data_IF_066356143336
#
_entry.id   IF_066356143336
#
_cell.length_a   1.000
_cell.length_b   1.000
_cell.length_c   1.000
_cell.angle_alpha   90.00
_cell.angle_beta   90.00
_cell.angle_gamma   90.00
#
_symmetry.space_group_name_H-M   'P 1'
#
loop_
_entity.id
_entity.type
_entity.pdbx_description
1 polymer ?
#
# COMPACT_ATOMS: atom_id res chain seq x y z
N UNK A 1 19.35 5.28 -8.33
CA UNK A 1 19.69 4.27 -7.61
C UNK A 1 18.68 4.07 -6.43
N UNK A 2 17.80 3.19 -6.00
CA UNK A 2 16.78 2.96 -5.35
C UNK A 2 17.36 3.55 -3.94
N UNK A 3 16.41 4.03 -3.42
CA UNK A 3 16.62 4.66 -1.83
C UNK A 3 16.42 3.61 -1.14
N UNK A 4 15.20 2.30 -1.35
CA UNK A 4 14.48 1.50 -0.55
C UNK A 4 15.90 -0.08 -0.70
N UNK A 5 16.90 0.54 0.05
CA UNK A 5 18.08 -0.68 0.56
C UNK A 5 17.54 -1.00 1.69
N UNK A 6 16.67 -1.11 2.83
CA UNK A 6 16.84 -1.49 3.57
C UNK A 6 17.21 -0.56 5.04
N UNK A 7 15.90 -0.21 5.79
CA UNK A 7 16.68 1.14 6.84
C UNK A 7 15.70 0.85 7.79
N UNK A 8 16.41 1.31 9.18
CA UNK A 8 15.20 1.57 10.60
C UNK A 8 15.26 3.15 10.51
N UNK A 9 13.84 3.48 10.65
CA UNK A 9 13.45 4.02 11.05
C UNK A 9 13.03 4.54 12.58
N UNK A 10 14.01 5.20 13.43
CA UNK A 10 14.34 5.05 14.90
C UNK A 10 13.86 6.12 15.65
N UNK A 11 13.44 7.65 14.93
CA UNK A 11 12.91 8.87 15.26
C UNK A 11 11.29 8.32 15.29
N UNK A 12 10.47 9.37 15.82
CA UNK A 12 8.91 9.43 16.30
C UNK A 12 8.30 10.46 14.97
N UNK A 13 8.60 9.74 13.67
CA UNK A 13 8.14 10.18 12.38
C UNK A 13 7.64 9.24 11.43
N UNK A 14 6.95 9.84 10.27
CA UNK A 14 6.30 8.94 9.77
C UNK A 14 5.43 7.84 10.43
N UNK A 15 5.50 6.29 10.22
CA UNK A 15 4.81 5.67 10.83
C UNK A 15 5.52 5.01 12.38
N UNK A 16 6.65 5.59 12.40
CA UNK A 16 7.50 5.25 13.42
C UNK A 16 6.65 6.35 15.20
N UNK A 17 5.82 7.24 14.80
CA UNK A 17 5.38 7.92 15.77
C UNK A 17 3.74 7.67 16.39
N UNK A 18 3.49 6.37 15.87
CA UNK A 18 2.47 5.46 16.71
C UNK A 18 2.68 5.08 18.25
N UNK A 19 1.75 5.50 18.67
CA UNK A 19 2.11 5.10 20.54
C UNK A 19 3.61 5.40 21.26
N UNK A 20 4.85 6.34 20.23
CA UNK A 20 6.01 6.17 20.58
C UNK A 20 6.38 6.07 21.75
N UNK A 21 6.37 7.15 22.47
CA UNK A 21 6.40 7.26 24.02
C UNK A 21 6.32 6.12 24.90
N UNK A 22 4.76 5.37 24.67
CA UNK A 22 4.61 4.53 25.60
C UNK A 22 5.05 3.01 25.39
N UNK A 23 5.26 2.71 23.87
CA UNK A 23 6.24 1.16 23.40
C UNK A 23 7.61 1.16 23.86
N UNK A 24 7.75 -0.20 24.46
CA UNK A 24 8.96 -0.03 24.73
C UNK A 24 10.22 -0.67 23.49
N UNK A 25 9.55 -0.81 22.36
CA UNK A 25 10.47 -0.88 21.00
C UNK A 25 10.15 0.58 20.48
N UNK A 26 11.30 1.19 19.94
CA UNK A 26 11.58 2.53 19.38
C UNK A 26 12.04 2.60 18.16
N UNK A 27 12.04 1.60 16.95
CA UNK A 27 12.18 1.66 15.64
C UNK A 27 11.14 0.32 14.79
N UNK A 28 11.37 0.84 13.97
CA UNK A 28 10.41 -0.04 12.64
C UNK A 28 11.29 -0.10 11.90
N UNK A 29 11.36 -1.06 11.06
CA UNK A 29 11.90 -1.30 9.87
C UNK A 29 11.03 -0.94 8.29
N UNK A 30 11.61 -0.43 7.75
CA UNK A 30 11.07 -0.34 6.33
C UNK A 30 11.87 -1.48 5.42
N UNK A 31 11.33 -2.26 4.69
CA UNK A 31 11.93 -3.40 3.80
C UNK A 31 12.92 -2.81 2.45
N UNK A 32 13.64 -3.54 2.25
CA UNK A 32 14.54 -3.43 1.26
C UNK A 32 13.30 -3.46 -0.49
N UNK A 33 13.33 -2.75 -1.41
CA UNK A 33 12.68 -2.58 -2.70
C UNK A 33 13.60 -4.03 -4.14
N UNK A 34 12.86 -4.85 -4.13
CA UNK A 34 13.81 -6.07 -5.12
C UNK A 34 12.80 -5.78 -6.32
N UNK A 35 13.34 -6.46 -7.78
CA UNK A 35 12.36 -6.51 -8.92
C UNK A 35 12.27 -7.96 -8.43
N UNK A 36 11.36 -8.05 -8.60
CA UNK A 36 10.70 -10.00 -8.35
C UNK A 36 9.16 -10.45 -8.98
N UNK A 37 8.56 -11.58 -8.58
CA UNK A 37 7.68 -12.10 -8.96
C UNK A 37 7.10 -12.96 -7.59
N UNK A 38 5.28 -13.05 -7.51
CA UNK A 38 4.82 -13.19 -6.55
C UNK A 38 5.52 -14.48 -5.35
N UNK A 39 6.35 -15.15 -5.84
CA UNK A 39 7.12 -16.08 -5.02
C UNK A 39 7.75 -15.32 -3.80
N UNK A 40 8.46 -14.12 -4.99
CA UNK A 40 9.44 -13.46 -3.33
C UNK A 40 8.76 -12.64 -2.22
N UNK A 41 7.46 -12.55 -2.68
CA UNK A 41 6.75 -11.76 -1.49
C UNK A 41 6.45 -13.22 -0.35
N UNK A 42 7.29 -12.72 0.98
CA UNK A 42 7.09 -13.64 1.70
C UNK A 42 7.54 -12.43 3.15
N UNK A 43 7.23 -13.30 4.48
CA UNK A 43 7.08 -12.47 5.75
C UNK A 43 8.36 -12.50 6.14
N UNK A 44 8.59 -10.97 6.63
CA UNK A 44 9.99 -11.11 7.25
C UNK A 44 10.24 -11.13 8.90
N UNK A 45 11.58 -11.05 9.33
CA UNK A 45 11.70 -11.30 10.96
C UNK A 45 11.60 -9.85 11.75
N UNK A 46 11.43 -8.96 10.86
CA UNK A 46 11.56 -7.47 11.24
C UNK A 46 10.22 -7.11 11.75
N UNK A 47 10.56 -5.76 12.87
CA UNK A 47 9.00 -5.06 12.88
C UNK A 47 8.89 -3.99 12.56
N UNK A 48 7.84 -4.15 11.48
CA UNK A 48 7.81 -3.20 10.16
C UNK A 48 7.16 -2.38 11.19
N UNK A 49 5.58 -2.38 11.65
CA UNK A 49 4.72 -1.56 12.65
C UNK A 49 4.38 -1.43 13.80
N UNK A 50 4.33 -1.04 14.52
CA UNK A 50 3.83 -0.99 16.14
C UNK A 50 3.31 0.35 16.93
N UNK A 51 2.79 -0.16 17.25
CA UNK A 51 1.16 0.70 18.12
C UNK A 51 0.93 -0.57 19.30
N UNK A 52 0.45 0.64 20.34
CA UNK A 52 -0.15 0.16 21.45
C UNK A 52 -1.32 -0.03 21.08
N UNK A 53 -2.10 -1.52 21.32
CA UNK A 53 -3.62 -1.67 20.72
C UNK A 53 -4.27 -2.00 22.49
N UNK A 54 -5.17 -1.84 23.02
CA UNK A 54 -6.01 -2.44 24.39
C UNK A 54 -4.63 -2.46 25.61
N UNK A 55 -3.67 -1.27 25.65
CA UNK A 55 -2.20 -1.24 26.34
C UNK A 55 -1.50 -2.40 26.39
N UNK A 56 -1.93 -3.25 25.01
CA UNK A 56 -0.46 -4.27 24.82
C UNK A 56 -0.15 -3.44 23.34
N UNK A 57 1.57 -3.81 23.76
CA UNK A 57 2.44 -3.06 22.54
C UNK A 57 2.32 -4.53 21.74
N UNK A 58 1.62 -4.00 20.27
CA UNK A 58 1.62 -4.86 19.21
C UNK A 58 2.67 -4.61 18.10
N UNK A 59 3.72 -5.90 18.04
CA UNK A 59 5.29 -5.70 17.16
C UNK A 59 4.66 -6.51 15.90
N UNK A 60 4.27 -5.59 14.79
CA UNK A 60 3.95 -6.14 13.58
C UNK A 60 4.68 -6.54 12.65
N UNK A 61 5.02 -7.50 12.47
CA UNK A 61 6.40 -8.50 11.44
C UNK A 61 5.21 -8.08 9.85
N UNK A 62 6.24 -7.76 8.98
CA UNK A 62 5.50 -7.82 7.35
C UNK A 62 6.65 -8.38 6.07
N UNK A 63 6.96 -7.53 5.07
CA UNK A 63 7.05 -8.30 3.98
C UNK A 63 8.71 -8.32 4.51
N UNK A 64 9.89 -9.26 4.15
CA UNK A 64 10.96 -9.44 3.92
C UNK A 64 12.09 -8.50 3.24
N UNK A 65 11.02 -8.47 1.89
CA UNK A 65 11.13 -7.13 0.22
C UNK A 65 10.50 -7.01 0.28
N UNK A 66 9.98 -5.70 -0.48
CA UNK A 66 8.88 -4.99 -1.08
C UNK A 66 8.96 -5.31 -2.51
N UNK A 67 8.20 -5.23 -3.14
CA UNK A 67 8.52 -5.81 -4.72
C UNK A 67 7.82 -4.86 -5.71
N UNK A 68 8.81 -5.02 -6.60
CA UNK A 68 8.29 -4.53 -8.04
C UNK A 68 7.99 -5.44 -8.88
N UNK A 69 6.54 -5.53 -9.10
CA UNK A 69 5.84 -7.30 -9.99
C UNK A 69 5.79 -6.75 -11.56
N UNK A 70 6.25 -6.84 -12.62
CA UNK A 70 5.81 -7.11 -13.63
C UNK A 70 4.58 -8.08 -14.06
N UNK A 71 3.65 -7.06 -13.88
CA UNK A 71 2.24 -7.93 -14.24
C UNK A 71 2.01 -7.22 -15.58
N UNK A 72 2.06 -8.38 -16.42
CA UNK A 72 1.63 -8.19 -18.06
C UNK A 72 2.69 -6.73 -18.35
N UNK A 73 1.71 -5.78 -19.08
CA UNK A 73 2.80 -4.14 -19.57
C UNK A 73 2.92 -3.56 -18.59
N UNK A 74 2.08 -3.46 -16.89
CA UNK A 74 2.42 -2.47 -16.16
C UNK A 74 3.16 -3.21 -14.71
N UNK A 75 3.37 -1.95 -14.06
CA UNK A 75 4.12 -2.33 -12.63
C UNK A 75 2.75 -2.56 -11.35
N UNK A 76 3.06 -3.40 -10.67
CA UNK A 76 2.78 -3.54 -9.52
C UNK A 76 3.49 -3.55 -8.06
N UNK A 77 3.51 -2.47 -7.19
CA UNK A 77 4.15 -2.51 -6.23
C UNK A 77 3.74 -3.01 -4.75
N UNK A 78 4.36 -4.42 -4.17
CA UNK A 78 3.61 -4.85 -3.23
C UNK A 78 4.58 -4.62 -2.04
N UNK A 79 4.04 -4.19 -1.02
CA UNK A 79 5.01 -3.18 0.05
C UNK A 79 3.82 -3.99 1.84
N UNK A 80 4.46 -3.45 2.71
CA UNK A 80 3.53 -3.85 3.96
C UNK A 80 2.52 -2.32 4.47
N UNK A 81 3.36 -1.00 4.56
CA UNK A 81 2.56 -0.08 5.25
C UNK A 81 2.17 0.49 3.91
N UNK A 82 0.98 1.18 4.08
CA UNK A 82 0.19 1.67 2.88
C UNK A 82 0.83 3.37 2.11
N UNK A 83 1.52 3.99 3.43
CA UNK A 83 1.94 5.27 2.93
C UNK A 83 3.10 5.23 2.08
N UNK A 84 3.41 3.90 1.77
CA UNK A 84 4.85 4.49 0.29
C UNK A 84 4.13 3.81 -0.80
N UNK A 85 3.09 3.58 -0.83
CA UNK A 85 1.50 4.10 -2.06
C UNK A 85 2.47 5.53 -2.83
N UNK A 86 3.04 6.83 -1.92
CA UNK A 86 3.10 8.14 -2.84
C UNK A 86 4.42 7.59 -3.24
N UNK A 87 4.99 7.07 -2.64
CA UNK A 87 6.45 6.85 -3.27
C UNK A 87 6.56 6.42 -4.88
N UNK A 88 5.32 5.77 -4.67
CA UNK A 88 5.47 4.52 -6.08
C UNK A 88 4.73 5.28 -6.87
N UNK A 89 3.42 5.93 -6.85
CA UNK A 89 2.94 6.71 -7.55
C UNK A 89 3.30 7.55 -8.74
N UNK A 90 4.16 8.96 -7.74
CA UNK A 90 5.08 9.39 -7.92
C UNK A 90 6.66 9.14 -9.08
N UNK A 91 7.37 7.92 -8.55
CA UNK A 91 7.98 6.95 -9.45
C UNK A 91 7.49 6.71 -10.32
N UNK A 92 6.26 6.48 -10.46
CA UNK A 92 5.69 5.71 -11.52
C UNK A 92 5.04 7.29 -12.70
N UNK A 93 4.49 7.85 -12.08
CA UNK A 93 4.42 8.85 -13.42
C UNK A 93 5.49 9.84 -13.53
N UNK A 94 6.97 9.79 -13.23
CA UNK A 94 8.15 10.18 -13.44
C UNK A 94 8.70 9.60 -14.81
N UNK A 95 7.96 8.18 -14.61
CA UNK A 95 8.14 6.99 -16.14
C UNK A 95 6.82 7.06 -17.15
N UNK A 96 6.40 8.04 -16.87
CA UNK A 96 5.07 8.16 -17.65
C UNK A 96 4.26 6.94 -17.63
N UNK A 97 4.11 6.07 -16.82
CA UNK A 97 3.25 4.96 -16.44
C UNK A 97 1.67 4.90 -16.35
N UNK A 98 1.34 6.42 -15.96
CA UNK A 98 0.12 7.06 -16.06
C UNK A 98 -0.06 8.62 -16.11
N UNK A 99 -1.21 8.85 -16.53
CA UNK A 99 -1.18 10.21 -16.68
C UNK A 99 -1.66 11.01 -15.39
N UNK A 100 -0.64 12.43 -15.36
CA UNK A 100 -0.76 13.23 -13.98
C UNK A 100 -2.85 13.69 -13.96
N UNK A 101 -3.52 13.39 -12.67
CA UNK A 101 -4.69 14.08 -12.79
C UNK A 101 -5.56 12.91 -13.31
N UNK A 102 -4.93 11.97 -13.69
CA UNK A 102 -6.42 10.91 -13.22
C UNK A 102 -7.07 10.64 -11.90
N UNK A 103 -7.77 9.42 -12.14
CA UNK A 103 -8.03 8.86 -10.80
C UNK A 103 -7.17 8.38 -9.88
N UNK A 104 -7.69 8.57 -8.41
CA UNK A 104 -6.88 7.08 -7.91
C UNK A 104 -7.85 6.23 -7.34
N UNK A 105 -8.05 4.42 -7.63
CA UNK A 105 -9.23 4.02 -7.40
C UNK A 105 -8.47 2.94 -5.90
N UNK A 106 -9.23 3.66 -4.75
CA UNK A 106 -8.74 3.76 -3.31
C UNK A 106 -9.79 1.77 -2.57
N UNK A 107 -8.80 0.66 -2.85
CA UNK A 107 -10.13 -0.71 -1.78
C UNK A 107 -9.17 -1.05 -0.96
N UNK A 108 -10.15 -0.23 0.10
CA UNK A 108 -9.40 -0.40 1.78
C UNK A 108 -10.73 -0.42 2.90
N UNK A 109 -10.31 -1.39 3.82
CA UNK A 109 -11.14 -1.03 4.98
C UNK A 109 -11.38 0.46 5.49
N UNK A 110 -10.04 0.84 5.24
CA UNK A 110 -10.04 2.66 5.70
C UNK A 110 -10.05 3.39 4.64
N UNK A 111 -9.90 5.01 4.78
CA UNK A 111 -10.30 6.01 3.94
C UNK A 111 -8.66 6.89 3.44
N UNK A 112 -7.81 5.97 4.55
CA UNK A 112 -6.41 6.75 4.88
C UNK A 112 -6.64 8.61 3.81
N UNK A 113 -7.14 9.00 4.09
CA UNK A 113 -7.33 10.63 3.66
C UNK A 113 -7.29 11.50 5.13
N UNK A 114 -6.60 10.97 6.11
CA UNK A 114 -6.39 12.21 7.16
C UNK A 114 -5.20 13.07 7.29
N UNK A 115 -4.93 14.20 7.30
CA UNK A 115 -4.39 15.53 7.02
C UNK A 115 -2.85 15.04 7.41
N UNK A 116 -1.95 15.20 7.00
CA UNK A 116 -0.14 15.32 7.00
C UNK A 116 -0.50 16.12 8.10
N UNK A 117 1.21 16.05 8.65
CA UNK A 117 1.32 17.63 9.53
C UNK A 117 1.47 18.70 8.63
N UNK A 118 2.01 18.38 6.73
CA UNK A 118 2.61 19.48 6.86
C UNK A 118 2.68 18.94 5.49
N UNK A 119 2.33 19.44 3.78
CA UNK A 119 1.68 19.36 2.74
C UNK A 119 3.27 19.87 1.82
N UNK A 120 4.72 19.71 2.42
CA UNK A 120 6.35 20.22 2.33
C UNK A 120 6.78 19.45 1.56
N UNK A 121 6.21 19.10 0.45
CA UNK A 121 6.94 18.16 -0.75
C UNK A 121 7.14 18.51 -1.96
N UNK A 122 8.90 18.56 -2.76
CA UNK A 122 9.00 19.13 -4.32
C UNK A 122 8.85 17.34 -4.68
N UNK A 123 7.55 17.54 -5.29
CA UNK A 123 6.78 16.17 -6.23
C UNK A 123 7.81 16.07 -7.32
N UNK A 124 8.83 17.04 -8.02
CA UNK A 124 10.17 16.58 -8.76
C UNK A 124 11.45 16.28 -8.65
N UNK A 125 11.27 16.67 -7.37
CA UNK A 125 12.39 15.51 -6.56
C UNK A 125 12.10 14.03 -5.76
N UNK A 126 12.65 13.21 -6.75
CA UNK A 126 12.26 11.52 -5.98
C UNK A 126 12.93 11.27 -4.59
N UNK A 127 13.93 12.46 -4.54
CA UNK A 127 14.74 12.45 -2.93
C UNK A 127 13.85 12.94 -1.84
N UNK A 128 13.23 14.09 -1.82
CA UNK A 128 12.29 14.43 -1.07
C UNK A 128 10.77 14.15 -0.91
N UNK A 129 10.60 13.14 -2.10
CA UNK A 129 9.43 12.49 -1.99
C UNK A 129 9.46 11.26 -1.00
N UNK A 130 11.03 10.76 -1.55
CA UNK A 130 11.20 9.28 -0.17
C UNK A 130 11.22 9.81 1.17
N UNK A 131 11.62 11.38 1.68
CA UNK A 131 11.90 11.72 3.08
C UNK A 131 10.29 11.95 3.18
N UNK A 132 9.74 12.57 2.72
CA UNK A 132 8.52 13.15 3.01
C UNK A 132 7.54 11.75 3.06
N UNK A 133 7.86 10.68 2.46
CA UNK A 133 6.86 9.31 2.39
C UNK A 133 7.28 8.94 3.70
N UNK A 134 8.14 8.75 4.37
CA UNK A 134 8.76 7.97 5.49
C UNK A 134 8.88 8.42 7.07
N UNK A 135 9.00 10.31 7.05
CA UNK A 135 9.43 10.89 7.94
C UNK A 135 7.91 11.59 8.28
N UNK A 136 7.35 12.12 7.20
CA UNK A 136 6.17 13.09 7.61
C UNK A 136 4.70 12.37 7.22
N UNK A 137 4.81 11.23 6.28
CA UNK A 137 3.26 10.55 6.18
C UNK A 137 3.51 9.23 7.22
N UNK A 138 2.18 8.81 7.28
CA UNK A 138 1.83 7.64 7.73
C UNK A 138 0.67 6.64 7.06
N UNK A 139 0.55 5.54 7.45
CA UNK A 139 -0.79 4.56 7.09
C UNK A 139 -2.35 5.66 6.95
N UNK A 140 -2.19 6.53 7.15
CA UNK A 140 -3.77 7.29 6.92
C UNK A 140 -3.80 8.69 6.39
N UNK A 141 -2.31 9.13 6.06
CA UNK A 141 -2.35 10.22 5.56
C UNK A 141 -1.80 10.55 4.30
N UNK A 142 -1.63 9.21 3.61
CA UNK A 142 -0.94 10.15 2.13
C UNK A 142 -1.80 10.08 0.65
N UNK A 143 -3.10 9.96 1.22
CA UNK A 143 -3.79 10.25 -0.09
C UNK A 143 -3.78 12.00 -0.20
N UNK A 144 -4.27 12.63 1.26
CA UNK A 144 -4.23 14.08 0.63
C UNK A 144 -3.08 15.01 0.36
N UNK A 145 -1.97 14.68 0.44
CA UNK A 145 -0.62 15.09 -0.17
C UNK A 145 -1.19 15.12 -2.01
N UNK A 146 -1.29 14.02 -2.16
CA UNK A 146 -1.33 13.26 -3.86
C UNK A 146 -2.58 14.06 -4.85
N UNK A 147 -3.72 13.89 -4.12
CA UNK A 147 -4.59 15.20 -3.87
C UNK A 147 -4.28 16.69 -4.82
N UNK A 148 -3.23 17.40 -3.25
CA UNK A 148 -3.01 18.95 -3.31
C UNK A 148 -2.11 18.70 -4.68
N UNK A 149 -1.46 17.83 -4.34
CA UNK A 149 -0.33 18.36 -5.76
C UNK A 149 -0.58 17.84 -7.47
N UNK A 150 -2.09 17.63 -7.48
CA UNK A 150 -2.84 16.81 -8.68
C UNK A 150 -2.22 15.64 -9.37
N UNK A 151 -1.79 14.99 -8.46
CA UNK A 151 -1.07 13.43 -9.00
C UNK A 151 -1.99 12.72 -9.32
N UNK A 152 -3.25 13.11 -8.71
CA UNK A 152 -4.61 12.23 -8.88
C UNK A 152 -5.87 13.83 -8.95
N UNK A 153 -6.86 13.47 -9.60
CA UNK A 153 -7.73 14.41 -9.71
C UNK A 153 -9.13 13.95 -8.84
N UNK A 154 -9.12 12.94 -8.13
CA UNK A 154 -9.93 12.47 -7.30
C UNK A 154 -9.90 11.42 -7.05
N UNK A 155 -10.34 10.87 -5.65
CA UNK A 155 -10.16 9.34 -5.10
C UNK A 155 -11.64 8.79 -5.13
N UNK A 156 -11.38 7.44 -5.82
CA UNK A 156 -12.91 6.69 -5.85
C UNK A 156 -12.62 5.82 -4.33
N UNK A 157 -13.11 5.95 -3.22
CA UNK A 157 -12.84 4.78 -2.52
C UNK A 157 -13.77 4.23 -2.31
N UNK A 158 -13.03 2.64 -2.18
CA UNK A 158 -14.40 1.14 -2.23
C UNK A 158 -13.70 0.52 -0.88
N UNK A 159 -14.80 1.05 0.24
CA UNK A 159 -14.67 0.74 1.72
C UNK A 159 -15.84 0.13 2.42
N UNK A 160 -16.75 -0.47 1.50
CA UNK A 160 -17.97 -1.02 1.91
C UNK A 160 -18.86 -1.51 0.48
N UNK A 161 -20.06 -2.48 0.89
CA UNK A 161 -20.70 -2.93 -0.61
C UNK A 161 -21.37 -2.10 -1.18
N UNK A 162 -21.24 -1.14 -1.44
CA UNK A 162 -22.04 0.22 -2.05
C UNK A 162 -21.03 0.68 -2.89
N UNK A 163 -19.84 0.16 -2.59
CA UNK A 163 -18.51 1.02 -3.03
C UNK A 163 -17.76 -0.03 -4.07
N UNK A 164 -17.99 -1.17 -3.46
CA UNK A 164 -18.03 -2.51 -4.87
C UNK A 164 -18.58 -2.44 -5.94
N UNK A 165 -20.31 -1.86 -6.35
CA UNK A 165 -20.93 -1.33 -7.04
C UNK A 165 -20.83 -0.58 -7.56
N UNK A 166 -19.46 0.75 -7.71
CA UNK A 166 -19.39 1.74 -7.95
C UNK A 166 -18.87 1.55 -9.52
N UNK A 167 -19.06 2.15 -10.67
CA UNK A 167 -18.33 2.17 -11.78
C UNK A 167 -17.34 3.12 -11.99
N UNK A 168 -16.17 2.45 -12.82
CA UNK A 168 -15.02 3.35 -12.57
C UNK A 168 -14.67 3.69 -14.04
N UNK A 169 -14.93 4.80 -14.80
CA UNK A 169 -14.29 5.33 -15.62
C UNK A 169 -13.47 5.98 -16.09
N UNK A 170 -12.69 5.73 -17.38
CA UNK A 170 -11.54 6.78 -17.39
C UNK A 170 -9.93 6.03 -16.83
N UNK A 171 -9.06 6.69 -17.46
CA UNK A 171 -7.60 6.37 -16.94
C UNK A 171 -7.64 6.36 -14.81
N UNK A 172 -7.15 5.23 -14.44
CA UNK A 172 -6.85 5.26 -12.77
C UNK A 172 -5.61 4.56 -12.66
N UNK A 173 -5.54 5.11 -11.31
CA UNK A 173 -4.49 4.09 -10.93
C UNK A 173 -4.84 3.42 -9.54
N UNK A 174 -4.81 1.85 -9.54
CA UNK A 174 -5.25 1.36 -8.33
C UNK A 174 -4.22 1.06 -6.93
N UNK A 175 -5.16 1.11 -6.05
CA UNK A 175 -4.32 1.29 -4.94
C UNK A 175 -5.47 0.45 -3.62
N UNK A 176 -4.29 -0.70 -3.45
CA UNK A 176 -5.12 -1.88 -2.44
C UNK A 176 -4.61 -2.07 -1.16
N UNK A 177 -5.63 -1.75 -0.43
CA UNK A 177 -5.07 -2.51 0.99
C UNK A 177 -5.56 -3.41 1.30
N UNK A 178 -4.89 -4.45 1.30
CA UNK A 178 -5.40 -6.26 1.87
C UNK A 178 -6.31 -6.61 3.29
N UNK A 179 -6.53 -5.35 3.85
CA UNK A 179 -7.00 -5.32 5.08
C UNK A 179 -8.38 -5.07 4.87
N UNK A 180 -8.92 -5.01 3.34
CA UNK A 180 -10.25 -5.19 2.79
C UNK A 180 -10.84 -6.51 3.07
N UNK A 181 -9.69 -7.24 3.06
CA UNK A 181 -9.80 -8.88 3.50
C UNK A 181 -9.94 -9.24 5.03
N UNK A 182 -9.44 -8.31 6.10
CA UNK A 182 -10.10 -8.62 7.26
C UNK A 182 -11.48 -8.95 7.69
N UNK A 183 -11.16 -9.66 8.93
CA UNK A 183 -12.86 -10.16 9.15
C UNK A 183 -13.18 -8.96 9.56
N UNK A 184 -13.53 -7.46 10.06
CA UNK A 184 -14.08 -7.01 10.19
C UNK A 184 -15.07 -6.72 8.78
N UNK A 185 -14.83 -7.21 7.74
CA UNK A 185 -14.97 -6.86 6.36
C UNK A 185 -15.54 -8.29 5.36
N UNK A 186 -15.80 -8.96 6.25
CA UNK A 186 -16.57 -10.43 6.45
C UNK A 186 -18.12 -10.33 5.46
N UNK A 187 -18.51 -8.96 6.41
CA UNK A 187 -20.05 -8.53 5.58
C UNK A 187 -19.98 -8.28 4.14
N UNK A 188 -19.27 -8.21 3.62
CA UNK A 188 -19.02 -7.89 2.15
C UNK A 188 -18.49 -9.44 1.87
N UNK A 189 -19.12 -9.87 0.60
CA UNK A 189 -18.87 -11.11 0.07
C UNK A 189 -17.21 -11.36 -0.26
N UNK A 190 -16.70 -12.68 -0.26
CA UNK A 190 -15.56 -12.91 -0.81
C UNK A 190 -15.64 -12.30 -1.58
N UNK A 191 -16.07 -13.57 -2.73
CA UNK A 191 -15.95 -13.54 -4.20
C UNK A 191 -16.25 -12.73 -4.43
N UNK A 192 -17.04 -11.50 -4.20
CA UNK A 192 -17.41 -10.37 -5.07
C UNK A 192 -16.35 -9.26 -4.60
N UNK A 193 -15.49 -9.08 -3.96
CA UNK A 193 -14.73 -8.97 -3.43
C UNK A 193 -13.20 -9.43 -4.37
N UNK A 194 -13.09 -10.22 -4.28
CA UNK A 194 -12.13 -11.45 -5.39
C UNK A 194 -12.00 -10.87 -6.66
N UNK A 195 -13.75 -11.18 -7.20
CA UNK A 195 -14.33 -10.41 -8.99
C UNK A 195 -13.82 -9.51 -9.09
N UNK A 196 -14.19 -8.62 -8.21
CA UNK A 196 -14.29 -6.88 -8.49
C UNK A 196 -12.97 -5.99 -8.60
N UNK A 197 -12.03 -6.66 -7.50
CA UNK A 197 -10.29 -6.19 -7.46
C UNK A 197 -9.64 -6.87 -8.71
N UNK A 198 -10.35 -7.72 -9.15
CA UNK A 198 -9.23 -8.64 -10.22
C UNK A 198 -9.56 -8.25 -11.88
N UNK A 199 -11.20 -7.11 -11.72
CA UNK A 199 -11.59 -6.79 -13.01
C UNK A 199 -10.44 -5.09 -12.96
N UNK A 200 -10.44 -4.40 -11.68
CA UNK A 200 -9.77 -3.31 -11.36
C UNK A 200 -8.45 -3.46 -11.85
N UNK A 201 -7.69 -4.70 -11.37
CA UNK A 201 -6.43 -5.26 -12.06
C UNK A 201 -6.05 -4.67 -12.84
N UNK A 202 -7.32 -5.78 -14.05
CA UNK A 202 -6.90 -5.81 -15.56
C UNK A 202 -6.89 -4.10 -16.03
N UNK A 203 -7.81 -3.42 -15.87
CA UNK A 203 -7.78 -1.88 -16.14
C UNK A 203 -7.15 -0.95 -15.70
N UNK A 204 -6.28 -1.12 -14.32
CA UNK A 204 -5.11 -0.04 -13.87
C UNK A 204 -4.24 0.26 -14.68
N UNK A 205 -3.80 1.23 -14.77
CA UNK A 205 -2.49 1.72 -15.26
C UNK A 205 -1.09 1.27 -14.60
N UNK A 206 -1.05 1.12 -13.22
CA UNK A 206 -0.32 1.15 -12.16
C UNK A 206 -1.06 0.29 -10.75
N UNK A 207 -0.24 -0.53 -10.39
CA UNK A 207 -1.61 -1.34 -9.03
C UNK A 207 -0.09 -0.73 -7.82
N UNK A 208 -1.01 -0.56 -6.75
CA UNK A 208 0.42 -0.04 -5.65
C UNK A 208 -1.00 -1.55 -4.27
N UNK A 209 0.17 -1.86 -3.43
CA UNK A 209 -0.54 -3.18 -2.87
C UNK A 209 -0.16 -3.11 -0.94
N UNK A 210 -0.58 -2.85 -0.39
CA UNK A 210 -0.53 -2.67 0.92
C UNK A 210 -0.92 -4.29 2.24
N UNK A 211 -0.07 -4.86 2.07
CA UNK A 211 -0.05 -6.04 2.93
C UNK A 211 -0.78 -5.92 4.29
N UNK A 212 -0.32 -4.73 5.44
CA UNK A 212 -0.82 -3.91 6.04
C UNK A 212 -1.14 -5.04 7.37
N UNK A 213 0.16 -5.34 7.50
CA UNK A 213 0.86 -6.32 9.08
C UNK A 213 -0.10 -6.04 10.23
N UNK A 214 0.00 -4.74 10.43
CA UNK A 214 -1.13 -4.28 12.04
C UNK A 214 -2.41 -4.66 11.71
N UNK A 215 -3.00 -4.94 10.57
CA UNK A 215 -4.46 -4.91 10.00
C UNK A 215 -4.69 -6.49 10.09
N UNK A 216 -4.05 -6.67 8.95
CA UNK A 216 -4.62 -8.48 9.00
C UNK A 216 -3.20 -9.27 8.85
N UNK A 217 -3.65 -10.95 9.58
CA UNK A 217 -2.69 -11.68 9.38
C UNK A 217 -2.09 -11.54 8.03
N UNK A 218 -0.46 -11.74 8.10
CA UNK A 218 0.63 -11.89 6.79
C UNK A 218 0.18 -13.04 6.09
N UNK A 219 0.15 -14.29 6.58
CA UNK A 219 0.11 -15.20 5.97
C UNK A 219 -1.19 -15.44 5.17
N UNK A 220 -2.65 -15.38 5.54
CA UNK A 220 -3.48 -15.28 5.23
C UNK A 220 -3.76 -13.61 4.20
N UNK A 221 -2.55 -12.67 4.44
CA UNK A 221 -2.87 -11.40 3.20
C UNK A 221 -2.14 -11.65 1.88
N UNK A 222 -0.60 -12.42 2.38
CA UNK A 222 0.06 -12.95 0.91
C UNK A 222 -0.98 -14.29 0.09
N UNK A 223 -1.55 -15.09 0.37
CA UNK A 223 -2.34 -15.76 0.16
C UNK A 223 -3.33 -14.97 -1.06
N UNK A 224 -4.34 -14.08 -0.13
CA UNK A 224 -5.49 -13.50 -1.10
C UNK A 224 -4.54 -12.38 -1.77
N UNK A 225 -3.58 -12.30 -1.70
CA UNK A 225 -2.52 -11.42 -2.97
C UNK A 225 -2.41 -12.35 -4.07
N UNK A 226 -2.06 -13.31 -3.90
CA UNK A 226 -1.47 -14.28 -4.69
C UNK A 226 -2.59 -14.62 -5.51
N UNK A 227 -3.94 -14.93 -5.04
CA UNK A 227 -5.42 -15.17 -5.62
C UNK A 227 -5.38 -14.20 -6.27
N UNK A 228 -5.68 -13.14 -6.16
CA UNK A 228 -5.96 -11.60 -7.25
C UNK A 228 -5.46 -11.84 -7.80
N UNK A 229 -3.95 -11.87 -8.19
CA UNK A 229 -2.98 -12.31 -9.38
C UNK A 229 -3.58 -13.88 -10.18
N UNK A 230 -4.39 -14.62 -9.73
CA UNK A 230 -4.60 -15.79 -10.40
C UNK A 230 -3.40 -16.52 -10.03
N UNK A 231 -2.36 -16.99 -9.24
CA UNK A 231 -1.49 -17.26 -9.22
C UNK A 231 -1.12 -18.86 -9.10
N UNK A 232 -2.30 -19.49 -8.08
CA UNK A 232 -2.25 -20.97 -8.49
C UNK A 232 -2.68 -21.29 -9.26
N UNK A 233 -3.49 -20.81 -10.15
CA UNK A 233 -4.16 -21.19 -11.66
C UNK A 233 -3.01 -21.47 -12.58
N UNK A 234 -1.64 -20.73 -12.86
CA UNK A 234 -0.60 -20.62 -13.58
C UNK A 234 -0.25 -21.90 -13.28
N UNK A 235 0.17 -22.37 -12.27
CA UNK A 235 0.90 -23.45 -11.67
C UNK A 235 0.00 -24.77 -12.22
N UNK A 236 -1.27 -24.68 -12.13
CA UNK A 236 -1.68 -26.17 -12.68
C UNK A 236 -1.56 -26.38 -14.19
N UNK A 237 -1.10 -25.52 -15.05
CA UNK A 237 -1.26 -25.06 -16.31
C UNK A 237 0.18 -25.75 -16.66
N UNK A 238 0.88 -25.65 -16.50
CA UNK A 238 2.44 -25.07 -16.71
C UNK A 238 3.46 -27.16 -16.18
#
# INVERSE_FOLDING_TARGET
>A
MDKYTGFYIDKPTGNNIFSYEERENKKIYVPKLIEGSLDDVSIGEEIVFNEIDEDIEIKAKGLKNMIIYKYQDKDAYIFDNHNHAFYFWIKSLEKGNFTKGCKLVHVDQHKDTREPENYDVDIENIDDVFRYTNEVLNVGSFIKPALKHNIFSDVIIIDSSYGFDLEIEGEFVLDIDLDIFSKDMDYIPYDLKVSRIKDLIKRAKVITIASSPFFINQEYAIKVLKELFNYDIIEELA
#
